data_IF_116638037534
#
_entry.id   IF_116638037534
#
_cell.length_a   1.000
_cell.length_b   1.000
_cell.length_c   1.000
_cell.angle_alpha   90.00
_cell.angle_beta   90.00
_cell.angle_gamma   90.00
#
_symmetry.space_group_name_H-M   'P 1'
#
loop_
_entity.id
_entity.type
_entity.pdbx_description
1 polymer ?
#
# COMPACT_ATOMS: atom_id res chain seq x y z
N UNK A 1 12.92 -9.22 -13.66
CA UNK A 1 11.80 -10.13 -12.63
C UNK A 1 10.75 -9.92 -12.50
N UNK A 2 9.39 -8.77 -12.07
CA UNK A 2 8.27 -8.64 -12.14
C UNK A 2 7.69 -8.41 -13.71
N UNK A 3 8.48 -8.19 -14.71
CA UNK A 3 8.17 -7.70 -16.00
C UNK A 3 8.13 -9.22 -16.72
N UNK A 4 8.97 -9.77 -16.56
CA UNK A 4 8.64 -11.56 -16.59
C UNK A 4 8.11 -12.68 -16.05
N UNK A 5 7.14 -12.23 -15.17
CA UNK A 5 6.60 -12.93 -13.98
C UNK A 5 6.85 -13.43 -13.21
N UNK A 6 8.54 -12.95 -13.42
CA UNK A 6 8.62 -13.76 -11.89
C UNK A 6 8.86 -12.85 -10.62
N UNK A 7 7.80 -13.92 -9.32
CA UNK A 7 7.97 -12.73 -8.12
C UNK A 7 9.30 -12.45 -7.66
N UNK A 8 9.36 -11.20 -7.12
CA UNK A 8 10.56 -10.67 -6.30
C UNK A 8 10.56 -11.41 -4.85
N UNK A 9 11.84 -11.98 -4.51
CA UNK A 9 12.32 -12.28 -3.40
C UNK A 9 12.18 -11.33 -1.63
N UNK A 10 12.08 -11.40 -0.50
CA UNK A 10 12.90 -10.76 0.31
C UNK A 10 13.58 -9.42 0.03
N UNK A 11 14.80 -10.41 0.26
CA UNK A 11 15.55 -9.98 -0.38
C UNK A 11 15.87 -8.81 -1.46
N UNK A 12 14.95 -9.25 -2.34
CA UNK A 12 14.99 -8.30 -3.70
C UNK A 12 14.05 -7.03 -3.44
N UNK A 13 13.68 -7.20 -2.13
CA UNK A 13 12.22 -6.07 -1.63
C UNK A 13 13.32 -5.12 -0.72
N UNK A 14 13.82 -5.80 0.16
CA UNK A 14 14.11 -5.01 1.11
C UNK A 14 14.86 -3.62 0.15
N UNK A 15 15.77 -3.77 -0.35
CA UNK A 15 16.64 -2.43 -0.40
C UNK A 15 15.95 -0.90 -0.80
N UNK A 16 14.52 -1.64 -1.75
CA UNK A 16 14.21 -0.67 -2.26
C UNK A 16 12.90 -0.23 -1.12
N UNK A 17 12.33 -1.22 0.18
CA UNK A 17 11.71 -0.67 1.18
C UNK A 17 12.64 0.35 1.97
N UNK A 18 13.65 -0.09 2.13
CA UNK A 18 14.80 0.85 2.82
C UNK A 18 14.93 2.12 2.33
N UNK A 19 15.29 2.10 1.27
CA UNK A 19 15.21 3.70 0.02
C UNK A 19 13.92 4.25 0.34
N UNK A 20 12.81 3.49 0.44
CA UNK A 20 11.29 4.45 0.51
C UNK A 20 11.18 4.84 1.90
N UNK A 21 12.01 4.05 2.98
CA UNK A 21 12.06 4.53 4.36
C UNK A 21 12.83 5.17 4.50
N UNK A 22 14.13 5.88 3.37
CA UNK A 22 14.73 6.92 3.66
C UNK A 22 13.96 8.18 3.59
N UNK A 23 13.34 8.10 2.34
CA UNK A 23 12.79 9.16 1.42
C UNK A 23 11.40 9.72 2.51
N UNK A 24 11.02 8.67 2.96
CA UNK A 24 9.76 9.31 3.42
C UNK A 24 10.44 9.87 4.68
N UNK A 25 11.56 9.97 5.60
CA UNK A 25 11.88 10.05 6.92
C UNK A 25 12.35 11.56 6.44
N UNK A 26 13.26 11.87 4.76
CA UNK A 26 13.47 12.90 4.43
C UNK A 26 12.09 13.94 4.27
N UNK A 27 11.31 13.71 3.84
CA UNK A 27 9.89 14.13 3.84
C UNK A 27 9.12 14.38 4.87
N UNK A 28 8.88 13.64 6.09
CA UNK A 28 8.50 13.51 7.56
C UNK A 28 9.13 15.14 7.91
N UNK A 29 10.42 15.16 8.10
CA UNK A 29 11.59 15.67 8.64
C UNK A 29 11.95 17.09 8.20
N UNK A 30 11.03 17.61 6.86
CA UNK A 30 11.15 18.29 5.94
C UNK A 30 9.80 19.43 6.46
N UNK A 31 8.87 18.56 7.32
CA UNK A 31 7.40 19.19 7.04
C UNK A 31 7.09 18.78 5.68
N UNK A 32 7.11 18.10 5.13
CA UNK A 32 6.75 18.40 4.11
C UNK A 32 5.58 16.82 4.04
N UNK A 33 4.38 16.29 3.01
CA UNK A 33 3.61 15.15 2.65
C UNK A 33 3.68 14.83 1.10
N UNK A 34 3.79 13.27 1.51
CA UNK A 34 3.83 12.62 -0.28
C UNK A 34 2.68 11.60 0.06
N UNK A 35 2.13 11.25 -1.21
CA UNK A 35 1.47 10.21 -1.30
C UNK A 35 1.90 9.31 -2.35
N UNK A 36 2.40 7.59 -2.16
CA UNK A 36 2.84 6.81 -2.68
C UNK A 36 1.92 5.40 -2.98
N UNK A 37 1.98 4.68 -4.14
CA UNK A 37 1.33 3.52 -4.51
C UNK A 37 2.11 2.66 -4.09
N UNK A 38 2.10 1.95 -2.97
CA UNK A 38 2.66 0.65 -2.57
C UNK A 38 2.16 -0.55 -2.10
N UNK A 39 2.72 -2.10 -2.61
CA UNK A 39 1.82 -2.75 -2.49
C UNK A 39 1.59 -2.87 -0.72
N UNK A 40 2.60 -3.11 -0.25
CA UNK A 40 3.43 -2.86 1.25
C UNK A 40 2.63 -4.23 1.80
N UNK A 41 2.44 -5.32 1.39
CA UNK A 41 1.51 -6.65 1.25
C UNK A 41 1.52 -6.84 2.89
N UNK A 42 2.83 -7.43 3.22
CA UNK A 42 2.97 -7.64 4.35
C UNK A 42 3.52 -6.82 5.78
N UNK A 43 2.77 -6.73 6.73
CA UNK A 43 3.02 -6.43 8.19
C UNK A 43 4.51 -5.66 8.22
N UNK A 44 5.39 -6.80 8.02
CA UNK A 44 6.71 -6.18 8.15
C UNK A 44 7.21 -5.24 7.39
N UNK A 45 6.81 -5.37 6.20
CA UNK A 45 7.14 -4.18 5.16
C UNK A 45 6.35 -2.88 5.71
N UNK A 46 5.47 -3.02 6.57
CA UNK A 46 4.61 -1.65 6.83
C UNK A 46 5.56 -1.38 7.61
N UNK A 47 5.98 -2.04 8.95
CA UNK A 47 6.70 -1.29 9.99
C UNK A 47 7.84 -1.00 9.71
N UNK A 48 8.71 -1.56 8.34
CA UNK A 48 10.04 -0.81 8.40
C UNK A 48 9.73 0.77 7.64
N UNK A 49 8.27 1.39 7.28
CA UNK A 49 8.26 2.05 6.41
C UNK A 49 7.40 3.20 7.68
N UNK A 50 7.05 2.43 8.56
CA UNK A 50 6.62 3.20 9.78
C UNK A 50 7.72 3.93 10.68
N UNK A 51 8.97 2.78 10.81
CA UNK A 51 10.38 3.20 11.04
C UNK A 51 11.04 4.31 10.52
N UNK A 52 9.84 5.60 9.30
CA UNK A 52 10.67 6.99 8.72
C UNK A 52 10.22 7.81 9.27
N UNK A 53 9.32 7.79 10.16
CA UNK A 53 8.76 8.63 11.35
C UNK A 53 9.72 8.46 12.69
N UNK A 54 10.67 9.31 13.39
CA UNK A 54 10.95 9.57 13.98
C UNK A 54 10.96 9.22 15.58
N UNK A 55 9.03 9.27 15.79
CA UNK A 55 8.35 9.23 16.94
C UNK A 55 7.61 7.93 17.01
N UNK A 56 8.03 7.21 15.98
CA UNK A 56 7.04 5.84 15.65
C UNK A 56 7.64 4.91 16.56
N UNK A 57 6.94 4.19 17.79
CA UNK A 57 7.22 2.88 18.59
C UNK A 57 6.72 1.58 18.16
N UNK A 58 7.97 0.89 17.66
CA UNK A 58 7.22 -0.44 17.12
C UNK A 58 6.15 -1.08 17.89
N UNK A 59 5.23 -1.74 16.93
CA UNK A 59 4.14 -2.30 17.54
C UNK A 59 3.14 -1.04 17.91
N UNK A 60 3.15 -0.11 17.61
CA UNK A 60 1.95 0.85 17.64
C UNK A 60 1.24 1.32 16.49
N UNK A 61 0.35 1.79 16.24
CA UNK A 61 -0.29 2.31 15.39
C UNK A 61 -0.42 3.97 15.11
N UNK A 62 0.13 4.83 15.87
CA UNK A 62 0.76 6.21 16.10
C UNK A 62 1.86 6.29 15.01
N UNK A 63 1.71 6.50 13.74
CA UNK A 63 3.03 7.38 13.05
C UNK A 63 2.13 8.16 12.11
N UNK A 64 3.65 9.51 11.38
CA UNK A 64 3.51 9.96 10.39
C UNK A 64 2.76 9.30 9.15
N UNK A 65 3.45 8.40 9.13
CA UNK A 65 3.05 7.30 7.92
C UNK A 65 1.83 6.49 7.70
N UNK A 66 0.96 6.58 7.23
CA UNK A 66 -0.54 6.66 6.88
C UNK A 66 -0.70 5.39 5.90
N UNK A 67 -1.36 4.06 5.90
CA UNK A 67 -1.82 3.40 5.32
C UNK A 67 -2.76 3.33 4.50
N UNK A 68 -3.23 3.19 3.68
CA UNK A 68 -4.74 2.93 3.00
C UNK A 68 -4.80 1.93 1.68
N UNK A 69 -5.52 0.70 2.64
CA UNK A 69 -5.96 -0.02 1.75
C UNK A 69 -7.13 -0.29 0.79
N UNK A 70 -7.14 0.02 -0.35
CA UNK A 70 -7.99 -0.13 -1.31
C UNK A 70 -8.61 -1.70 -1.48
N UNK A 71 -9.39 -1.98 -0.32
CA UNK A 71 -10.62 -2.87 -0.61
C UNK A 71 -11.20 -3.66 -1.88
N UNK A 72 -11.32 -4.73 -2.24
CA UNK A 72 -12.34 -5.19 -3.33
C UNK A 72 -12.07 -6.40 -3.02
N UNK A 73 -12.88 -7.60 -3.67
CA UNK A 73 -13.42 -8.38 -3.73
C UNK A 73 -12.05 -9.33 -4.75
N UNK A 74 -11.63 -10.17 -4.67
CA UNK A 74 -10.97 -11.18 -5.32
C UNK A 74 -11.03 -11.38 -5.98
N UNK A 75 -12.50 -11.87 -6.95
CA UNK A 75 -13.34 -11.50 -7.80
C UNK A 75 -13.34 -10.51 -8.55
N UNK A 76 -13.88 -9.65 -8.03
CA UNK A 76 -13.77 -8.18 -8.74
C UNK A 76 -12.46 -7.70 -9.85
N UNK A 77 -11.10 -8.03 -8.50
CA UNK A 77 -9.78 -7.69 -9.11
C UNK A 77 -9.14 -8.40 -10.30
N UNK A 78 -10.16 -9.80 -10.21
CA UNK A 78 -9.84 -10.68 -11.31
C UNK A 78 -10.16 -10.32 -12.21
N UNK A 79 -11.88 -10.04 -12.51
CA UNK A 79 -12.75 -9.44 -13.20
C UNK A 79 -12.26 -7.94 -14.21
N UNK A 80 -11.78 -7.54 -13.27
CA UNK A 80 -10.81 -5.65 -13.38
C UNK A 80 -9.80 -6.67 -14.26
N UNK A 81 -9.09 -7.00 -13.73
CA UNK A 81 -7.60 -7.50 -14.70
C UNK A 81 -7.74 -8.37 -16.21
N UNK A 82 -8.71 -9.08 -16.07
CA UNK A 82 -9.08 -9.60 -17.06
C UNK A 82 -9.62 -9.04 -18.49
N UNK A 83 -10.20 -7.48 -18.09
CA UNK A 83 -11.14 -6.46 -19.12
C UNK A 83 -9.84 -5.77 -19.16
N UNK A 84 -8.63 -5.61 -18.74
CA UNK A 84 -7.21 -4.72 -19.09
C UNK A 84 -7.10 -5.65 -20.21
N UNK A 85 -6.51 -7.17 -19.59
CA UNK A 85 -5.98 -7.70 -20.26
C UNK A 85 -6.33 -7.76 -22.43
N UNK A 86 -7.55 -7.66 -22.11
CA UNK A 86 -8.56 -8.06 -23.40
C UNK A 86 -8.44 -7.15 -24.19
N UNK A 87 -8.01 -5.65 -23.69
CA UNK A 87 -7.67 -4.36 -23.88
C UNK A 87 -5.92 -4.61 -24.63
N UNK A 88 -5.25 -5.30 -24.66
CA UNK A 88 -4.24 -5.55 -24.87
C UNK A 88 -3.23 -4.35 -23.66
N UNK A 89 -3.70 -3.86 -22.86
CA UNK A 89 -2.75 -3.04 -21.52
C UNK A 89 -1.77 -4.36 -20.97
N UNK A 90 -0.85 -3.98 -20.97
CA UNK A 90 0.75 -4.89 -20.98
C UNK A 90 0.23 -4.83 -19.26
N UNK A 91 0.02 -5.95 -18.67
CA UNK A 91 -0.48 -5.93 -17.16
C UNK A 91 0.22 -7.25 -16.69
N UNK A 92 0.00 -6.93 -15.37
CA UNK A 92 0.45 -8.19 -14.49
C UNK A 92 -0.31 -9.34 -14.61
N UNK A 93 0.37 -10.68 -15.10
CA UNK A 93 0.03 -11.83 -15.17
C UNK A 93 -1.46 -12.16 -13.97
N UNK A 94 -2.33 -13.44 -14.56
CA UNK A 94 -3.31 -13.49 -13.35
C UNK A 94 -2.63 -13.92 -12.42
N UNK A 95 -1.99 -14.72 -11.97
CA UNK A 95 -0.99 -15.68 -11.22
C UNK A 95 -0.21 -15.12 -10.25
N UNK A 96 0.28 -13.54 -10.72
CA UNK A 96 0.75 -12.74 -9.63
C UNK A 96 -0.43 -12.00 -8.75
N UNK A 97 -1.42 -11.98 -8.90
CA UNK A 97 -2.79 -11.27 -8.00
C UNK A 97 -2.75 -12.38 -7.53
N UNK A 98 -2.94 -13.42 -7.48
CA UNK A 98 -3.34 -14.77 -6.48
C UNK A 98 -2.01 -14.66 -5.40
N UNK A 99 -1.40 -14.84 -5.91
CA UNK A 99 0.66 -14.69 -4.93
C UNK A 99 0.36 -13.21 -4.38
N UNK A 100 0.02 -12.11 -4.48
CA UNK A 100 -0.59 -10.96 -3.94
C UNK A 100 -1.48 -11.09 -2.60
N UNK A 101 -2.67 -11.87 -2.96
CA UNK A 101 -3.71 -11.62 -2.10
C UNK A 101 -3.43 -12.68 -0.66
N UNK A 102 -2.62 -13.74 -1.34
CA UNK A 102 -1.63 -15.01 -0.54
C UNK A 102 -1.00 -14.48 0.64
N UNK A 103 0.10 -12.98 0.22
CA UNK A 103 0.41 -12.25 0.94
C UNK A 103 0.04 -11.19 1.28
N UNK A 104 -1.35 -10.80 1.27
CA UNK A 104 -1.53 -9.74 2.01
C UNK A 104 -1.75 -10.29 3.21
N UNK A 105 -1.05 -9.68 4.18
CA UNK A 105 -1.67 -9.73 5.89
C UNK A 105 -1.94 -8.46 5.94
N UNK A 106 -3.36 -8.14 7.13
CA UNK A 106 -3.56 -6.84 7.65
C UNK A 106 -4.40 -6.98 8.93
N UNK A 107 -3.50 -6.74 10.05
CA UNK A 107 -3.87 -6.78 11.74
C UNK A 107 -4.36 -5.64 11.71
N UNK A 108 -5.69 -5.67 12.80
CA UNK A 108 -6.73 -4.83 12.66
C UNK A 108 -5.86 -3.50 14.25
N UNK A 109 -5.04 -4.08 14.96
CA UNK A 109 -4.00 -3.31 15.55
C UNK A 109 -3.02 -2.26 14.73
N UNK A 110 -3.16 -2.47 13.50
CA UNK A 110 -1.89 -1.44 12.99
C UNK A 110 -2.37 -0.15 12.21
N UNK A 111 -4.11 0.11 12.50
CA UNK A 111 -4.63 1.06 12.43
C UNK A 111 -4.57 1.29 10.39
N UNK A 112 -4.35 0.59 9.67
CA UNK A 112 -4.85 0.55 8.18
C UNK A 112 -6.09 1.14 8.32
N UNK A 113 -6.06 2.08 7.51
CA UNK A 113 -7.59 2.61 6.13
C UNK A 113 -7.66 2.05 5.72
N UNK A 114 -9.08 1.47 5.66
CA UNK A 114 -9.69 0.88 4.38
C UNK A 114 -11.00 1.33 3.83
N UNK A 115 -10.87 1.40 2.71
CA UNK A 115 -11.78 2.32 1.74
C UNK A 115 -12.06 0.71 0.75
N UNK A 116 -13.48 1.15 0.78
CA UNK A 116 -14.22 0.07 -0.80
C UNK A 116 -13.91 0.80 -2.20
N UNK A 117 -12.95 -0.12 -2.80
CA UNK A 117 -12.63 0.84 -4.72
C UNK A 117 -13.40 0.13 -5.59
N UNK A 118 -14.67 -0.11 -4.84
CA UNK A 118 -15.64 -0.54 -5.98
C UNK A 118 -16.49 0.89 -6.65
N UNK A 119 -16.46 1.86 -5.20
CA UNK A 119 -17.12 3.04 -5.83
C UNK A 119 -16.46 4.29 -7.24
N UNK A 120 -16.21 5.42 -7.13
CA UNK A 120 -16.01 6.12 -8.31
C UNK A 120 -14.93 6.40 -7.87
N UNK A 121 -13.47 6.69 -8.19
CA UNK A 121 -12.39 6.98 -8.61
C UNK A 121 -12.53 8.33 -7.42
N UNK A 122 -13.45 9.42 -7.79
CA UNK A 122 -14.03 10.67 -7.37
C UNK A 122 -14.46 10.46 -5.83
N UNK A 123 -15.10 9.37 -5.23
CA UNK A 123 -15.43 9.22 -4.09
C UNK A 123 -14.60 7.94 -3.05
N UNK A 124 -13.83 7.56 -4.03
CA UNK A 124 -13.04 6.78 -3.04
C UNK A 124 -11.70 8.05 -2.43
N UNK A 125 -11.46 9.12 -3.50
CA UNK A 125 -10.63 10.41 -3.23
C UNK A 125 -11.12 11.40 -1.86
N UNK A 126 -11.98 11.61 -2.20
CA UNK A 126 -13.07 12.48 -0.84
C UNK A 126 -13.24 11.48 0.15
N UNK A 127 -13.01 10.04 0.52
CA UNK A 127 -13.37 9.48 1.26
C UNK A 127 -11.77 9.69 1.94
N UNK A 128 -10.78 8.66 1.42
CA UNK A 128 -9.12 9.23 1.73
C UNK A 128 -9.30 10.19 2.21
N UNK A 129 -9.22 11.45 1.60
CA UNK A 129 -9.11 13.29 1.83
C UNK A 129 -9.78 13.39 3.46
N UNK A 130 -11.26 12.72 3.71
CA UNK A 130 -11.65 12.90 5.39
C UNK A 130 -11.26 12.00 6.10
N UNK A 131 -10.53 11.31 5.71
CA UNK A 131 -10.10 10.02 6.98
C UNK A 131 -8.66 10.50 7.07
N UNK A 132 -7.79 10.75 6.33
CA UNK A 132 -6.48 11.79 6.67
C UNK A 132 -6.43 12.78 7.21
N UNK A 133 -7.51 13.76 6.94
CA UNK A 133 -8.05 14.98 8.13
C UNK A 133 -8.28 14.87 9.35
N UNK A 134 -8.87 13.91 9.57
CA UNK A 134 -9.72 13.14 10.86
C UNK A 134 -8.74 12.66 11.94
N UNK A 135 -7.26 12.06 11.54
CA UNK A 135 -6.17 11.16 12.02
C UNK A 135 -5.11 12.77 12.30
N UNK A 136 -5.16 13.43 11.84
CA UNK A 136 -4.38 14.75 12.06
C UNK A 136 -4.93 15.70 12.82
N UNK A 137 -5.99 15.87 13.39
CA UNK A 137 -6.86 16.53 14.29
C UNK A 137 -7.09 15.84 15.84
N UNK A 138 -6.72 14.55 15.96
CA UNK A 138 -6.79 13.80 16.94
C UNK A 138 -5.24 13.62 17.66
#
# INVERSE_FOLDING_TARGET
KMREGIPLSEEDRMPWLQAISNALKEVITSGNSVVLACSALRKTYREILRSSDPNYAPGGCSSSVMFVLLDVPAEVLADRLHKRLEKGEHFMPPTLLQSQLELLEIDASEGVLQVDANQSPQYIVSTIQNMVSENRTS
#
